data_IF_108841455265
#
_entry.id   IF_108841455265
#
_cell.length_a   1.000
_cell.length_b   1.000
_cell.length_c   1.000
_cell.angle_alpha   90.00
_cell.angle_beta   90.00
_cell.angle_gamma   90.00
#
_symmetry.space_group_name_H-M   'P 1'
#
loop_
_entity.id
_entity.type
_entity.pdbx_description
1 polymer ?
#
# COMPACT_ATOMS: atom_id res chain seq x y z
N UNK A 1 -20.17 19.51 26.91
CA UNK A 1 -19.71 18.64 26.43
C UNK A 1 -17.95 18.16 26.56
N UNK A 2 -17.25 17.67 26.93
CA UNK A 2 -16.03 17.42 27.35
C UNK A 2 -15.74 16.75 26.07
N UNK A 3 -14.76 17.34 25.05
CA UNK A 3 -14.24 16.73 23.78
C UNK A 3 -12.48 16.25 24.18
N UNK A 4 -12.13 15.27 23.94
CA UNK A 4 -10.52 15.73 24.06
C UNK A 4 -10.17 15.72 22.17
N UNK A 5 -9.48 15.92 21.80
CA UNK A 5 -9.43 15.96 20.27
C UNK A 5 -7.48 15.87 19.88
N UNK A 6 -7.65 14.84 19.47
CA UNK A 6 -6.20 15.04 18.97
C UNK A 6 -6.12 15.27 17.31
N UNK A 7 -5.66 16.62 17.08
CA UNK A 7 -5.25 17.13 15.89
C UNK A 7 -4.13 16.46 15.15
N UNK A 8 -4.12 16.42 14.02
CA UNK A 8 -3.42 16.20 12.87
C UNK A 8 -1.93 14.97 13.64
N UNK A 9 -3.03 13.63 13.45
CA UNK A 9 -2.23 12.15 13.94
C UNK A 9 -0.88 12.07 13.07
N UNK A 10 0.14 11.67 13.86
CA UNK A 10 1.51 12.06 13.15
C UNK A 10 1.91 10.44 12.71
N UNK A 11 3.15 10.28 11.78
CA UNK A 11 3.53 9.03 11.23
C UNK A 11 2.61 8.09 10.69
N UNK A 12 1.66 8.90 10.19
CA UNK A 12 0.39 7.95 8.87
C UNK A 12 0.96 9.11 7.68
N UNK A 13 0.26 8.63 6.66
CA UNK A 13 -0.27 9.10 5.80
C UNK A 13 -1.08 9.83 5.02
N UNK A 14 -1.34 11.09 4.87
CA UNK A 14 -2.79 11.96 4.59
C UNK A 14 -2.84 12.14 6.50
N UNK A 15 -3.84 12.91 6.53
CA UNK A 15 -4.52 13.73 7.45
C UNK A 15 -5.99 13.26 8.12
N UNK A 16 -5.32 12.95 9.61
CA UNK A 16 -6.31 12.31 10.18
C UNK A 16 -6.45 13.42 11.67
N UNK A 17 -7.84 13.57 12.16
CA UNK A 17 -8.18 13.65 13.59
C UNK A 17 -8.68 12.43 14.36
N UNK A 18 -8.50 12.44 15.43
CA UNK A 18 -8.81 11.46 16.74
C UNK A 18 -9.79 12.43 17.64
N UNK A 19 -11.04 12.45 17.73
CA UNK A 19 -12.25 12.82 18.64
C UNK A 19 -12.38 11.93 19.68
N UNK A 20 -12.47 12.17 21.16
CA UNK A 20 -13.11 11.61 22.19
C UNK A 20 -14.10 12.60 22.86
N UNK A 21 -15.64 11.69 22.02
CA UNK A 21 -16.73 12.72 23.32
C UNK A 21 -16.99 12.00 24.68
N UNK A 22 -16.79 13.02 25.31
CA UNK A 22 -17.42 12.34 26.77
C UNK A 22 -18.23 12.75 27.02
N UNK A 23 -19.21 12.09 27.06
CA UNK A 23 -20.95 12.14 27.71
C UNK A 23 -21.17 10.94 28.04
N UNK A 24 -22.47 10.61 28.85
CA UNK A 24 -22.96 9.64 29.23
C UNK A 24 -22.86 8.64 28.31
N UNK A 25 -22.50 8.80 27.31
CA UNK A 25 -21.88 7.23 26.53
C UNK A 25 -20.91 8.11 25.91
N UNK A 26 -19.16 7.21 25.85
CA UNK A 26 -18.23 8.01 25.31
C UNK A 26 -17.71 6.91 24.08
N UNK A 27 -17.50 8.28 22.68
CA UNK A 27 -17.81 7.72 21.46
C UNK A 27 -16.63 8.55 20.52
N UNK A 28 -15.49 7.63 20.00
CA UNK A 28 -14.59 8.03 19.66
C UNK A 28 -14.78 8.22 18.06
N UNK A 29 -14.50 8.99 17.20
CA UNK A 29 -14.39 9.46 16.05
C UNK A 29 -12.83 9.83 15.39
N UNK A 30 -12.92 8.94 13.93
CA UNK A 30 -11.53 8.89 13.00
C UNK A 30 -12.05 10.07 12.05
N UNK A 31 -11.44 11.14 12.21
CA UNK A 31 -11.86 12.22 11.33
C UNK A 31 -10.49 12.08 10.02
N UNK A 32 -11.37 11.53 8.70
CA UNK A 32 -10.43 12.12 7.92
C UNK A 32 -10.47 13.44 7.61
N UNK A 33 -9.35 14.06 6.65
CA UNK A 33 -9.36 15.48 6.79
C UNK A 33 -8.52 15.83 5.51
N UNK A 34 -8.23 14.78 4.49
CA UNK A 34 -8.05 14.93 3.27
C UNK A 34 -9.44 15.82 2.33
N UNK A 35 -8.88 16.71 2.04
CA UNK A 35 -9.91 17.15 0.29
C UNK A 35 -10.28 16.01 -0.46
N UNK A 36 -11.15 16.37 -1.15
CA UNK A 36 -11.34 15.23 -1.81
C UNK A 36 -11.28 15.54 -3.49
N UNK A 37 -9.90 14.61 -3.47
CA UNK A 37 -9.20 14.85 -5.00
C UNK A 37 -9.86 14.73 -6.18
N UNK A 38 -10.85 14.30 -6.31
CA UNK A 38 -11.68 14.12 -6.95
C UNK A 38 -11.56 13.26 -8.62
N UNK A 39 -10.41 12.44 -8.07
CA UNK A 39 -9.75 11.86 -9.18
C UNK A 39 -10.60 11.09 -10.06
N UNK A 40 -11.77 10.17 -9.34
CA UNK A 40 -12.89 9.66 -10.47
C UNK A 40 -13.58 10.84 -11.33
N UNK A 41 -13.68 12.31 -11.13
CA UNK A 41 -14.17 13.00 -11.87
C UNK A 41 -13.28 13.19 -13.12
N UNK A 42 -11.83 13.75 -12.76
CA UNK A 42 -10.78 13.92 -13.19
C UNK A 42 -10.34 13.11 -14.96
N UNK A 43 -11.07 11.85 -14.45
CA UNK A 43 -10.67 10.97 -15.22
C UNK A 43 -11.19 11.03 -16.54
N UNK A 44 -12.68 11.50 -16.41
CA UNK A 44 -13.53 11.88 -17.60
C UNK A 44 -13.18 12.10 -18.54
N UNK A 45 -12.94 11.85 -19.52
CA UNK A 45 -12.98 12.48 -21.03
C UNK A 45 -11.25 12.28 -21.30
N UNK A 46 -10.05 12.13 -20.09
CA UNK A 46 -8.69 11.74 -20.32
C UNK A 46 -8.68 10.71 -21.92
N UNK A 47 -7.31 10.46 -22.00
CA UNK A 47 -7.02 9.76 -22.95
C UNK A 47 -6.66 8.64 -22.02
N UNK A 48 -6.84 7.51 -22.68
CA UNK A 48 -6.34 5.59 -21.62
C UNK A 48 -4.88 5.98 -20.99
N UNK A 49 -4.01 6.56 -22.20
CA UNK A 49 -2.38 7.18 -21.99
C UNK A 49 -2.25 7.36 -20.67
N UNK A 50 -2.82 8.45 -20.58
CA UNK A 50 -2.79 9.78 -19.61
C UNK A 50 -3.34 8.94 -18.43
N UNK A 51 -4.23 8.45 -17.63
CA UNK A 51 -5.07 7.50 -16.79
C UNK A 51 -3.81 6.60 -15.76
N UNK A 52 -2.73 5.72 -16.56
CA UNK A 52 -1.89 5.36 -15.33
C UNK A 52 -1.24 6.44 -14.44
N UNK A 53 -1.10 7.55 -15.41
CA UNK A 53 -0.12 8.72 -14.46
C UNK A 53 -0.68 9.54 -13.92
N UNK A 54 -2.52 9.72 -14.30
CA UNK A 54 -3.02 10.44 -12.65
C UNK A 54 -3.40 10.04 -12.11
N UNK A 55 -4.07 8.34 -11.87
CA UNK A 55 -3.93 7.26 -10.37
C UNK A 55 -2.88 6.97 -9.94
N UNK A 56 -1.48 7.35 -10.50
CA UNK A 56 -0.17 7.02 -9.82
C UNK A 56 -0.02 8.10 -8.64
N UNK A 57 -0.96 9.70 -9.07
CA UNK A 57 -0.20 10.57 -8.10
C UNK A 57 -1.07 10.00 -7.18
N UNK A 58 -2.16 9.48 -6.97
CA UNK A 58 -3.32 9.47 -5.15
C UNK A 58 -2.45 9.30 -4.31
N UNK A 59 -1.26 8.47 -4.47
CA UNK A 59 -0.63 8.48 -3.06
C UNK A 59 0.96 8.10 -3.65
N UNK A 60 1.89 8.84 -2.95
CA UNK A 60 3.67 9.41 -2.95
C UNK A 60 3.79 7.41 -2.37
N UNK A 61 3.11 7.13 -1.69
CA UNK A 61 3.40 5.47 -1.25
C UNK A 61 3.31 4.68 -1.99
N UNK A 62 2.02 4.51 -2.17
CA UNK A 62 1.42 3.24 -3.15
C UNK A 62 1.35 3.57 -4.44
N UNK A 63 1.98 4.68 -5.48
CA UNK A 63 2.35 4.27 -6.54
C UNK A 63 2.03 3.98 -7.45
N UNK A 64 2.92 2.74 -7.17
CA UNK A 64 3.13 1.82 -8.21
C UNK A 64 1.87 0.67 -8.60
N UNK A 65 1.24 0.58 -6.83
CA UNK A 65 -0.40 -0.28 -7.15
C UNK A 65 -1.10 0.34 -8.15
N UNK A 66 -1.03 1.62 -7.81
CA UNK A 66 -2.05 2.63 -8.28
C UNK A 66 -1.93 2.41 -9.88
N UNK A 67 -0.73 2.71 -10.24
CA UNK A 67 -0.07 2.30 -11.71
C UNK A 67 -0.84 1.31 -12.26
N UNK A 68 -0.23 0.04 -11.47
CA UNK A 68 -0.57 -1.29 -12.20
C UNK A 68 -1.84 -1.67 -12.22
N UNK A 69 -2.85 -1.46 -11.32
CA UNK A 69 -3.92 -1.29 -11.20
C UNK A 69 -5.10 -0.86 -12.31
N UNK A 70 -4.62 0.37 -12.53
CA UNK A 70 -5.18 1.45 -13.55
C UNK A 70 -5.02 0.95 -15.28
N UNK A 71 -3.63 0.01 -15.09
CA UNK A 71 -3.30 -0.70 -16.37
C UNK A 71 -4.37 -1.99 -16.67
N UNK A 72 -4.30 -2.60 -15.83
CA UNK A 72 -5.27 -3.77 -15.36
C UNK A 72 -6.73 -3.47 -16.28
N UNK A 73 -6.79 -2.06 -15.41
CA UNK A 73 -8.59 -2.51 -15.55
C UNK A 73 -8.97 -1.63 -17.05
N UNK A 74 -7.23 -0.48 -17.65
CA UNK A 74 -7.95 -0.73 -18.94
C UNK A 74 -7.61 -1.75 -20.17
N UNK A 75 -6.48 -2.67 -19.47
CA UNK A 75 -6.64 -4.38 -20.71
C UNK A 75 -7.70 -4.83 -20.55
N UNK A 76 -8.01 -4.89 -19.21
CA UNK A 76 -9.97 -5.50 -19.65
C UNK A 76 -10.95 -4.92 -20.19
N UNK A 77 -10.74 -3.18 -20.19
CA UNK A 77 -11.43 -2.85 -21.00
C UNK A 77 -11.82 -2.60 -22.47
N UNK A 78 -10.00 -3.09 -23.21
CA UNK A 78 -9.96 -3.47 -24.29
C UNK A 78 -9.26 -4.86 -25.05
N UNK A 79 -9.92 -5.71 -23.64
CA UNK A 79 -9.65 -7.19 -23.94
C UNK A 79 -8.40 -7.75 -24.45
N UNK A 80 -7.04 -6.85 -23.78
CA UNK A 80 -5.55 -6.88 -23.70
C UNK A 80 -5.35 -8.43 -22.94
N UNK A 81 -4.36 -9.51 -23.59
CA UNK A 81 -4.37 -10.40 -22.31
C UNK A 81 -2.45 -9.97 -22.51
N UNK A 82 -2.14 -9.76 -21.43
CA UNK A 82 -0.69 -9.68 -21.30
C UNK A 82 0.12 -10.83 -21.23
N UNK A 83 1.54 -10.93 -22.18
CA UNK A 83 2.36 -12.00 -22.00
C UNK A 83 2.91 -12.49 -20.64
N UNK A 84 3.03 -13.48 -20.16
CA UNK A 84 3.46 -14.28 -19.21
C UNK A 84 4.58 -13.31 -18.25
N UNK A 85 5.84 -13.56 -19.48
CA UNK A 85 6.93 -12.48 -19.09
C UNK A 85 6.77 -11.48 -18.69
N UNK A 86 6.48 -10.72 -19.37
CA UNK A 86 5.77 -8.75 -18.65
C UNK A 86 4.14 -9.15 -17.35
N UNK A 87 3.56 -10.22 -17.51
CA UNK A 87 3.22 -10.05 -16.11
C UNK A 87 4.42 -10.22 -14.50
N UNK A 88 5.13 -11.40 -14.86
CA UNK A 88 5.94 -11.61 -14.24
C UNK A 88 6.73 -9.83 -13.61
N UNK A 89 6.81 -9.31 -14.64
CA UNK A 89 7.63 -8.38 -14.47
C UNK A 89 6.67 -7.02 -13.97
N UNK A 90 5.77 -6.89 -14.10
CA UNK A 90 4.73 -6.00 -13.49
C UNK A 90 5.08 -6.63 -11.61
N UNK A 91 4.23 -8.28 -11.64
CA UNK A 91 4.45 -8.70 -10.31
C UNK A 91 5.24 -8.18 -9.29
N UNK A 92 6.75 -7.95 -10.15
CA UNK A 92 7.97 -7.61 -9.66
C UNK A 92 7.69 -6.30 -9.13
N UNK A 93 7.48 -5.18 -9.91
CA UNK A 93 7.27 -4.06 -9.49
C UNK A 93 6.18 -3.86 -8.64
N UNK A 94 5.37 -4.32 -8.30
CA UNK A 94 4.14 -4.60 -7.34
C UNK A 94 4.83 -4.78 -6.06
N UNK A 95 5.59 -6.29 -6.16
CA UNK A 95 6.44 -6.86 -4.67
C UNK A 95 7.46 -5.93 -4.35
N UNK A 96 8.29 -5.38 -5.59
CA UNK A 96 9.05 -4.24 -5.01
C UNK A 96 8.07 -3.27 -4.01
N UNK A 97 7.41 -2.70 -5.06
CA UNK A 97 6.58 -1.17 -4.59
C UNK A 97 5.94 -1.65 -3.21
N UNK A 98 5.53 -2.84 -2.72
CA UNK A 98 4.58 -3.49 -1.43
C UNK A 98 5.88 -3.33 -0.53
N UNK A 99 6.90 -3.75 -0.63
CA UNK A 99 8.05 -4.26 0.37
C UNK A 99 8.70 -2.73 0.21
N UNK A 100 8.69 -1.85 -0.54
CA UNK A 100 9.06 -0.37 0.00
C UNK A 100 7.78 0.57 0.98
N UNK A 101 6.62 -0.17 0.61
CA UNK A 101 5.78 0.40 1.60
C UNK A 101 5.45 0.27 3.09
N UNK A 102 5.64 -1.43 3.20
CA UNK A 102 6.07 -2.14 4.25
C UNK A 102 6.93 -1.72 5.31
N UNK A 103 8.86 -1.18 4.47
CA UNK A 103 9.61 -0.67 5.27
C UNK A 103 9.15 0.22 5.82
N UNK A 104 8.47 1.08 4.96
CA UNK A 104 8.23 2.65 5.73
C UNK A 104 6.83 2.51 6.76
N UNK A 105 5.88 1.79 6.64
CA UNK A 105 5.21 1.78 7.83
C UNK A 105 5.72 0.99 8.67
N UNK A 106 6.24 -0.17 8.59
CA UNK A 106 6.50 -1.22 9.56
C UNK A 106 7.71 -0.50 10.20
N UNK A 107 9.18 0.15 9.76
CA UNK A 107 10.43 0.23 10.60
C UNK A 107 10.24 2.16 10.95
N UNK A 108 9.33 3.16 10.00
CA UNK A 108 9.85 4.49 10.29
C UNK A 108 8.36 5.07 11.00
N UNK A 109 7.47 4.06 11.24
CA UNK A 109 5.84 4.71 11.48
C UNK A 109 6.12 3.78 12.96
N UNK A 110 5.71 2.78 12.81
CA UNK A 110 5.10 1.98 13.89
C UNK A 110 6.37 1.80 14.86
N UNK A 111 7.68 1.25 14.18
CA UNK A 111 8.63 0.53 15.18
C UNK A 111 8.90 1.87 16.35
N UNK A 112 9.16 3.48 16.29
CA UNK A 112 9.42 3.88 17.17
C UNK A 112 8.34 3.51 18.30
N UNK A 113 7.20 3.55 17.96
CA UNK A 113 6.44 3.48 19.26
C UNK A 113 5.91 2.37 20.06
N UNK A 114 6.94 0.99 19.61
CA UNK A 114 6.59 0.13 20.26
C UNK A 114 8.46 0.31 20.85
N UNK A 115 8.91 1.14 21.07
CA UNK A 115 10.03 1.40 21.40
C UNK A 115 9.79 2.93 22.51
N UNK A 116 8.82 3.77 22.40
CA UNK A 116 8.31 5.08 22.93
C UNK A 116 9.57 6.15 22.55
N UNK A 117 9.67 6.04 21.49
CA UNK A 117 10.92 6.87 20.80
C UNK A 117 9.05 7.62 20.16
N UNK A 118 10.15 8.87 19.36
CA UNK A 118 9.39 10.01 18.40
C UNK A 118 9.59 9.79 17.54
N UNK A 119 10.31 9.00 16.79
CA UNK A 119 11.01 8.97 15.30
C UNK A 119 12.09 7.77 15.41
N UNK A 120 11.87 7.49 14.26
CA UNK A 120 13.17 6.10 13.68
C UNK A 120 14.41 7.03 13.80
N UNK A 121 15.01 8.54 14.21
CA UNK A 121 15.62 8.98 14.38
C UNK A 121 16.60 8.76 15.72
N UNK A 122 15.44 8.73 16.83
CA UNK A 122 15.81 8.26 17.71
C UNK A 122 16.19 7.07 18.33
N UNK A 123 15.83 5.74 17.35
CA UNK A 123 16.44 4.62 17.72
C UNK A 123 17.71 4.54 17.21
N UNK A 124 18.58 5.27 16.25
CA UNK A 124 19.64 5.17 16.33
C UNK A 124 20.15 4.77 17.14
N UNK A 125 20.39 5.72 18.03
CA UNK A 125 22.11 5.69 19.04
C UNK A 125 21.49 4.18 19.92
N UNK A 126 20.41 3.24 19.91
CA UNK A 126 20.14 1.74 20.43
C UNK A 126 19.98 0.97 19.60
N UNK A 127 19.68 1.26 17.93
CA UNK A 127 19.27 0.22 17.03
C UNK A 127 19.55 0.74 15.81
N UNK A 128 21.10 1.21 15.76
CA UNK A 128 21.68 1.58 14.66
C UNK A 128 21.85 0.56 13.45
N UNK A 129 22.18 -0.62 13.71
CA UNK A 129 21.89 -1.70 12.81
C UNK A 129 20.36 -1.91 12.08
N UNK A 130 19.77 -2.17 12.94
CA UNK A 130 18.00 -2.32 12.26
C UNK A 130 17.89 -1.66 11.34
N UNK A 131 18.02 -0.04 12.05
CA UNK A 131 17.52 0.82 11.76
C UNK A 131 18.39 1.40 9.61
N UNK A 132 19.82 1.00 9.16
CA UNK A 132 20.55 0.76 8.56
C UNK A 132 20.43 -0.44 7.80
N UNK A 133 19.75 -1.35 8.26
CA UNK A 133 19.42 -2.65 7.45
C UNK A 133 18.02 -2.50 7.02
N UNK A 134 17.02 -1.65 7.39
CA UNK A 134 15.96 -1.26 7.05
C UNK A 134 15.58 -0.35 5.80
N UNK A 135 16.76 -0.18 5.43
CA UNK A 135 17.37 1.27 4.73
C UNK A 135 18.25 0.56 3.82
N UNK A 136 19.01 0.10 3.98
CA UNK A 136 19.62 -0.99 2.71
C UNK A 136 18.44 -1.58 1.90
N UNK A 137 17.79 -2.29 2.81
CA UNK A 137 16.91 -3.50 2.06
C UNK A 137 15.66 -2.67 1.10
N UNK A 138 15.32 -0.76 2.18
CA UNK A 138 14.14 -0.35 0.99
C UNK A 138 15.04 0.71 -0.11
N UNK A 139 16.37 0.90 -0.20
CA UNK A 139 17.32 0.96 -1.30
C UNK A 139 17.33 0.17 -2.20
N UNK A 140 17.39 -1.03 -1.95
CA UNK A 140 17.49 -2.06 -3.08
C UNK A 140 16.32 -2.40 -4.07
N UNK A 141 14.96 -2.03 -3.14
CA UNK A 141 13.69 -1.87 -3.63
C UNK A 141 13.57 -0.69 -4.42
N UNK A 142 14.02 0.45 -3.78
CA UNK A 142 13.80 1.28 -4.86
C UNK A 142 14.61 1.57 -5.90
N UNK A 143 16.05 0.94 -6.17
CA UNK A 143 16.65 0.82 -7.09
C UNK A 143 15.72 -0.42 -7.95
N UNK A 144 14.84 -1.65 -7.73
CA UNK A 144 13.97 -2.57 -8.50
C UNK A 144 12.72 -1.84 -8.82
N UNK A 145 12.39 -1.00 -8.57
CA UNK A 145 11.15 0.00 -8.98
C UNK A 145 11.32 0.80 -9.56
N UNK A 146 12.97 1.18 -9.99
CA UNK A 146 13.71 2.39 -10.75
C UNK A 146 13.81 1.70 -11.83
N UNK A 147 14.41 0.29 -11.97
CA UNK A 147 14.61 -0.68 -12.87
C UNK A 147 13.45 -0.72 -14.13
N UNK A 148 12.25 -1.38 -13.33
CA UNK A 148 11.24 -1.80 -14.02
C UNK A 148 10.19 -0.50 -13.97
N UNK A 149 10.31 0.30 -13.28
CA UNK A 149 9.52 1.05 -13.21
C UNK A 149 9.81 2.64 -13.69
N UNK A 150 11.26 2.88 -14.25
CA UNK A 150 11.80 3.97 -14.96
C UNK A 150 11.70 5.39 -13.63
N UNK A 151 11.71 5.18 -12.62
CA UNK A 151 11.39 6.21 -11.33
C UNK A 151 11.36 5.26 -10.14
N UNK A 152 11.62 5.68 -9.52
CA UNK A 152 11.14 5.59 -8.15
C UNK A 152 9.92 6.00 -7.30
N UNK A 153 9.51 6.99 -7.80
CA UNK A 153 8.10 7.09 -7.12
C UNK A 153 7.41 7.73 -9.06
N UNK A 154 6.15 7.05 -8.79
CA UNK A 154 5.71 7.11 -9.83
C UNK A 154 5.82 6.48 -11.01
N UNK A 155 6.32 5.41 -11.41
CA UNK A 155 6.78 4.60 -12.53
C UNK A 155 5.79 5.10 -13.86
N UNK A 156 6.70 5.05 -14.84
CA UNK A 156 6.29 5.52 -16.07
C UNK A 156 6.20 4.07 -17.16
N UNK A 157 7.06 3.29 -17.14
CA UNK A 157 7.54 2.14 -18.25
C UNK A 157 6.32 0.76 -17.97
N UNK A 158 5.58 0.63 -16.96
CA UNK A 158 4.77 0.12 -17.32
C UNK A 158 3.53 0.68 -18.07
N UNK A 159 2.78 0.41 -19.03
CA UNK A 159 1.87 1.00 -20.07
C UNK A 159 0.74 -0.43 -20.29
N UNK A 160 -0.58 0.16 -20.96
CA UNK A 160 -1.32 -0.58 -21.44
C UNK A 160 -0.73 -1.36 -22.52
N UNK A 161 -1.00 -2.98 -22.62
CA UNK A 161 -0.58 -3.60 -23.45
C UNK A 161 1.08 -4.16 -22.39
N UNK A 162 1.82 -3.85 -22.00
CA UNK A 162 3.07 -4.13 -21.59
C UNK A 162 3.99 -3.24 -21.26
N UNK A 163 5.04 -2.71 -21.63
CA UNK A 163 5.86 -1.75 -20.80
C UNK A 163 6.86 -0.66 -21.97
N UNK A 164 6.93 0.32 -22.11
CA UNK A 164 7.72 1.49 -23.00
C UNK A 164 9.01 1.19 -22.88
N UNK A 165 9.51 0.68 -22.29
CA UNK A 165 11.15 0.43 -21.95
C UNK A 165 11.31 -1.00 -20.31
N UNK A 166 12.31 -2.07 -21.03
CA UNK A 166 12.97 -3.21 -19.74
C UNK A 166 14.17 -3.31 -19.62
N UNK A 167 14.97 -3.75 -18.81
CA UNK A 167 15.89 -3.54 -18.65
C UNK A 167 16.83 -5.19 -19.55
N UNK A 168 17.94 -5.10 -19.74
CA UNK A 168 18.41 -6.34 -20.20
C UNK A 168 18.59 -7.18 -19.14
N UNK A 169 18.54 -8.79 -19.75
CA UNK A 169 18.84 -9.84 -19.28
C UNK A 169 20.04 -9.42 -18.12
N UNK A 170 21.51 -8.93 -18.54
CA UNK A 170 22.69 -8.79 -17.71
C UNK A 170 22.23 -7.73 -16.37
N UNK A 171 21.59 -6.48 -16.93
CA UNK A 171 21.51 -5.77 -15.73
C UNK A 171 20.26 -6.41 -14.91
N UNK A 172 19.34 -6.97 -15.50
CA UNK A 172 18.33 -8.37 -14.05
C UNK A 172 19.23 -8.94 -13.52
N UNK A 173 20.88 -9.62 -14.07
CA UNK A 173 21.28 -10.41 -12.83
C UNK A 173 22.19 -9.98 -12.12
N UNK A 174 22.48 -8.77 -12.68
CA UNK A 174 23.03 -7.86 -11.40
C UNK A 174 22.50 -7.77 -10.27
N UNK A 175 21.02 -7.24 -10.34
CA UNK A 175 20.08 -6.77 -9.45
C UNK A 175 19.53 -8.08 -8.44
N UNK A 176 19.49 -9.45 -9.30
CA UNK A 176 19.35 -10.50 -8.58
C UNK A 176 20.74 -10.68 -7.75
N UNK A 177 21.95 -10.42 -7.72
CA UNK A 177 22.69 -10.30 -6.94
C UNK A 177 23.08 -9.90 -5.88
N UNK A 178 22.07 -8.19 -5.83
CA UNK A 178 22.05 -6.99 -4.65
C UNK A 178 20.58 -7.96 -3.85
N UNK A 179 19.26 -8.31 -4.56
CA UNK A 179 18.61 -9.11 -3.88
C UNK A 179 19.29 -10.41 -3.19
N UNK A 180 19.47 -11.19 -3.29
CA UNK A 180 20.39 -12.15 -2.41
C UNK A 180 21.18 -11.57 -1.18
N UNK A 181 22.05 -10.46 -1.42
CA UNK A 181 22.88 -9.92 -0.81
C UNK A 181 21.79 -9.19 0.21
N UNK A 182 20.53 -8.45 0.03
CA UNK A 182 19.60 -7.69 1.37
C UNK A 182 19.01 -8.74 1.96
N UNK A 183 18.83 -10.12 1.70
CA UNK A 183 17.42 -11.36 1.66
C UNK A 183 17.62 -11.38 3.52
N UNK A 184 18.81 -11.28 4.18
CA UNK A 184 19.33 -11.59 5.13
C UNK A 184 18.93 -10.41 5.92
N UNK A 185 18.92 -9.21 5.35
CA UNK A 185 18.63 -7.68 6.23
C UNK A 185 17.08 -7.82 5.89
N UNK A 186 16.56 -8.09 4.94
CA UNK A 186 15.05 -8.39 4.71
C UNK A 186 14.75 -9.62 6.04
N UNK A 187 14.64 -10.30 6.05
CA UNK A 187 14.25 -11.26 7.37
C UNK A 187 14.46 -10.35 8.71
N UNK A 188 15.64 -10.44 9.44
CA UNK A 188 16.42 -9.60 9.90
C UNK A 188 15.15 -8.77 10.73
N UNK A 189 15.40 -7.64 9.56
CA UNK A 189 14.03 -6.54 9.89
C UNK A 189 13.02 -6.81 9.97
N UNK A 190 12.20 -7.90 9.69
CA UNK A 190 10.93 -8.30 9.83
C UNK A 190 10.97 -9.28 11.33
N UNK A 191 12.09 -9.91 11.09
CA UNK A 191 12.19 -10.82 12.94
C UNK A 191 11.94 -9.93 13.58
N UNK A 192 13.10 -8.10 13.73
CA UNK A 192 12.77 -7.70 14.66
C UNK A 192 11.17 -7.08 15.42
N UNK A 193 10.57 -6.57 14.61
CA UNK A 193 8.95 -5.94 14.12
C UNK A 193 7.85 -7.28 14.91
N UNK A 194 8.06 -8.64 14.18
CA UNK A 194 7.41 -9.75 14.72
C UNK A 194 7.68 -10.52 16.66
N UNK A 195 8.50 -9.67 16.90
CA UNK A 195 9.42 -10.17 18.30
C UNK A 195 9.33 -9.26 19.42
N UNK A 196 8.60 -7.82 18.93
CA UNK A 196 8.48 -6.66 19.30
C UNK A 196 7.39 -6.99 20.34
N UNK A 197 6.69 -6.54 21.59
CA UNK A 197 5.26 -6.55 22.06
C UNK A 197 4.89 -5.69 21.79
N UNK A 198 3.99 -6.63 21.38
CA UNK A 198 2.74 -5.65 20.99
C UNK A 198 1.57 -5.58 21.98
N UNK A 199 0.18 -4.19 21.60
CA UNK A 199 -0.74 -4.00 22.64
C UNK A 199 -1.22 -5.06 22.60
N UNK A 200 -2.11 -5.85 23.30
CA UNK A 200 -3.29 -6.91 23.41
C UNK A 200 -4.58 -6.35 23.03
N UNK A 201 -4.97 -6.29 21.60
CA UNK A 201 -6.07 -5.87 21.24
C UNK A 201 -6.53 -6.91 20.43
N UNK A 202 -8.21 -6.61 20.61
CA UNK A 202 -8.82 -7.96 19.95
C UNK A 202 -10.54 -6.75 19.43
N UNK A 203 -10.65 -6.99 18.23
CA UNK A 203 -11.59 -6.86 17.99
C UNK A 203 -12.39 -8.01 17.29
N UNK A 204 -13.45 -8.32 16.92
CA UNK A 204 -14.26 -8.82 15.47
C UNK A 204 -13.72 -7.78 13.94
N UNK A 205 -13.47 -8.52 12.79
CA UNK A 205 -12.62 -7.96 12.33
C UNK A 205 -12.83 -8.91 10.78
N UNK A 206 -13.54 -8.19 9.44
CA UNK A 206 -13.09 -8.92 8.44
C UNK A 206 -12.29 -9.14 7.81
N UNK A 207 -11.35 -10.05 7.15
CA UNK A 207 -10.09 -10.13 6.70
C UNK A 207 -10.30 -10.11 5.23
N UNK A 208 -9.93 -9.42 4.74
CA UNK A 208 -10.33 -9.35 3.00
C UNK A 208 -8.94 -9.55 2.08
N UNK A 209 -8.74 -10.65 1.26
CA UNK A 209 -7.25 -10.55 0.82
C UNK A 209 -7.57 -11.14 -0.65
N UNK A 210 -7.19 -10.94 -1.11
CA UNK A 210 -6.33 -11.76 -3.21
C UNK A 210 -5.82 -13.08 -2.11
N UNK A 211 -6.45 -14.21 -2.99
CA UNK A 211 -5.78 -15.22 -3.22
C UNK A 211 -5.53 -15.61 -4.32
N UNK A 212 -4.46 -16.50 -4.88
CA UNK A 212 -3.66 -17.30 -6.09
C UNK A 212 -2.42 -17.77 -5.93
N UNK A 213 -1.68 -17.88 -7.09
CA UNK A 213 -0.24 -17.85 -7.13
C UNK A 213 0.26 -16.79 -6.64
N UNK A 214 1.52 -17.39 -6.10
CA UNK A 214 2.74 -16.58 -5.79
C UNK A 214 2.32 -15.63 -4.79
N UNK A 215 2.59 -14.43 -4.97
CA UNK A 215 2.07 -13.00 -3.90
C UNK A 215 1.31 -12.60 -4.43
N UNK A 216 -0.44 -12.64 -3.98
CA UNK A 216 -1.49 -12.33 -5.16
C UNK A 216 -1.26 -10.76 -4.32
N UNK A 217 -1.14 -9.64 -5.48
CA UNK A 217 -1.13 -8.30 -5.49
C UNK A 217 -2.00 -7.54 -6.48
N UNK A 218 -1.54 -8.25 -7.80
CA UNK A 218 -2.44 -7.89 -8.93
C UNK A 218 -3.44 -8.74 -9.09
N UNK A 219 -3.35 -10.29 -9.12
CA UNK A 219 -4.37 -10.89 -9.87
C UNK A 219 -4.54 -11.97 -8.56
N UNK A 220 -5.58 -12.71 -8.43
CA UNK A 220 -6.19 -13.51 -7.69
C UNK A 220 -7.95 -13.46 -7.52
N UNK A 221 -8.26 -14.28 -7.13
CA UNK A 221 -10.44 -14.01 -6.10
C UNK A 221 -9.78 -13.53 -4.76
N UNK A 222 -11.29 -12.47 -4.36
CA UNK A 222 -10.99 -12.11 -3.30
C UNK A 222 -11.46 -12.95 -2.60
N UNK A 223 -11.19 -13.01 -0.95
CA UNK A 223 -11.71 -14.07 -0.51
C UNK A 223 -11.79 -13.11 1.09
N UNK A 224 -12.77 -13.02 1.87
CA UNK A 224 -13.22 -12.49 3.26
C UNK A 224 -14.28 -13.47 3.89
N UNK A 225 -13.71 -13.91 5.07
CA UNK A 225 -14.88 -14.23 6.58
C UNK A 225 -15.74 -15.35 5.16
N UNK A 226 -15.27 -16.38 4.67
CA UNK A 226 -15.33 -17.42 4.15
C UNK A 226 -16.39 -17.41 2.50
N UNK A 227 -16.49 -15.97 2.24
CA UNK A 227 -17.06 -15.41 1.30
C UNK A 227 -15.79 -15.43 0.01
N UNK A 228 -16.05 -15.87 -1.16
CA UNK A 228 -15.07 -16.04 -2.56
C UNK A 228 -15.78 -15.16 -4.18
N UNK A 229 -15.23 -14.08 -4.46
CA UNK A 229 -15.83 -13.43 -5.66
C UNK A 229 -14.34 -12.72 -6.28
N UNK A 230 -14.61 -12.17 -7.51
CA UNK A 230 -13.80 -11.86 -8.05
C UNK A 230 -14.36 -10.80 -8.35
N UNK A 231 -12.79 -9.89 -8.52
CA UNK A 231 -13.12 -8.35 -8.52
C UNK A 231 -13.44 -7.35 -9.04
N UNK A 232 -14.01 -7.61 -10.17
CA UNK A 232 -15.38 -6.94 -11.39
C UNK A 232 -16.11 -6.93 -10.30
N UNK A 233 -16.23 -8.37 -9.44
CA UNK A 233 -18.08 -8.00 -8.88
C UNK A 233 -17.77 -7.60 -7.62
N UNK A 234 -16.97 -6.57 -6.91
CA UNK A 234 -16.93 -5.87 -5.70
C UNK A 234 -17.90 -5.23 -4.94
N UNK A 235 -18.69 -4.35 -5.98
CA UNK A 235 -19.93 -3.98 -5.37
C UNK A 235 -21.01 -4.26 -5.07
N UNK A 236 -21.01 -5.95 -5.56
CA UNK A 236 -22.00 -6.63 -4.92
C UNK A 236 -21.77 -6.90 -3.57
N UNK A 237 -21.19 -7.30 -2.77
CA UNK A 237 -20.39 -7.39 -1.68
C UNK A 237 -19.76 -6.20 -0.81
N UNK A 238 -19.64 -5.15 -1.21
CA UNK A 238 -18.44 -4.01 -0.41
C UNK A 238 -19.24 -2.72 -0.69
N UNK A 239 -19.92 -2.42 0.38
CA UNK A 239 -20.93 -1.05 -0.09
C UNK A 239 -20.38 -0.25 1.23
N UNK A 240 -20.05 1.09 0.83
CA UNK A 240 -20.08 2.32 1.05
C UNK A 240 -20.78 3.09 2.04
N UNK A 241 -19.96 3.28 3.06
CA UNK A 241 -21.41 4.18 4.06
C UNK A 241 -20.46 5.82 3.93
N UNK A 242 -21.32 6.49 4.25
CA UNK A 242 -20.96 8.12 4.28
C UNK A 242 -21.00 8.40 5.66
N UNK A 243 -19.98 8.77 5.94
CA UNK A 243 -19.70 9.66 7.47
C UNK A 243 -19.99 10.95 7.29
N UNK A 244 -20.85 11.75 8.37
CA UNK A 244 -20.91 13.21 7.89
C UNK A 244 -19.38 13.86 8.58
N UNK A 245 -19.12 13.31 8.82
CA UNK A 245 -17.91 13.74 10.19
C UNK A 245 -16.40 13.53 9.45
N UNK A 246 -16.30 12.89 8.20
CA UNK A 246 -15.06 12.22 7.62
C UNK A 246 -15.63 11.96 6.20
N UNK A 247 -13.91 12.77 5.32
CA UNK A 247 -14.12 12.70 3.97
C UNK A 247 -13.71 11.08 3.50
N UNK A 248 -13.11 10.59 4.55
CA UNK A 248 -13.49 9.10 3.75
C UNK A 248 -14.19 8.15 4.50
N UNK A 249 -14.76 7.12 3.06
CA UNK A 249 -15.65 6.41 3.05
C UNK A 249 -15.53 4.99 4.19
N UNK A 250 -16.51 4.80 5.03
CA UNK A 250 -16.84 3.58 5.46
C UNK A 250 -16.95 2.29 4.60
N UNK A 251 -17.14 0.81 5.01
CA UNK A 251 -17.46 0.29 4.16
C UNK A 251 -18.11 -0.89 4.86
N UNK A 252 -19.20 -1.06 4.29
CA UNK A 252 -19.56 -2.82 4.50
C UNK A 252 -19.28 -3.93 4.18
N UNK A 253 -19.15 -4.97 4.23
CA UNK A 253 -18.41 -6.10 3.98
C UNK A 253 -20.29 -7.38 3.93
N UNK A 254 -21.01 -7.29 2.66
CA UNK A 254 -22.22 -8.14 3.08
C UNK A 254 -22.70 -7.72 3.62
N UNK A 255 -23.23 -6.06 3.43
CA UNK A 255 -24.28 -5.42 4.69
C UNK A 255 -23.53 -5.44 6.26
N UNK A 256 -22.67 -5.84 6.83
CA UNK A 256 -22.48 -6.26 7.78
C UNK A 256 -21.15 -5.02 8.15
N UNK A 257 -20.90 -4.48 9.34
CA UNK A 257 -19.60 -4.01 10.04
C UNK A 257 -18.75 -4.94 10.81
N UNK A 258 -17.65 -4.69 10.36
CA UNK A 258 -16.47 -5.91 11.08
C UNK A 258 -15.91 -5.06 11.64
#
# INVERSE_FOLDING_TARGET
>A
MNNVIIEEITRIEGHLNFTIELGEHIRAKAEAMEGIRLLEDILVGKYYWDIPDITSRMCGVCQAIHRLTSIQALEDAFNIELPYELSIARELVAIAGHIQSHILHLHFFVLPDLHYKRSIIDLIPSHKELVMKAIRVKKVMDEIVKLYGGRVVHPITPVVGGFAELPSKDISSQYLNKLKKVYRDAVEITEAILNVSWPDFKRETAYLSLKGKGIPLLNGTLHANGLSFIAKDYEKYIKAVIEEYSTARHYLLNNREY
#
